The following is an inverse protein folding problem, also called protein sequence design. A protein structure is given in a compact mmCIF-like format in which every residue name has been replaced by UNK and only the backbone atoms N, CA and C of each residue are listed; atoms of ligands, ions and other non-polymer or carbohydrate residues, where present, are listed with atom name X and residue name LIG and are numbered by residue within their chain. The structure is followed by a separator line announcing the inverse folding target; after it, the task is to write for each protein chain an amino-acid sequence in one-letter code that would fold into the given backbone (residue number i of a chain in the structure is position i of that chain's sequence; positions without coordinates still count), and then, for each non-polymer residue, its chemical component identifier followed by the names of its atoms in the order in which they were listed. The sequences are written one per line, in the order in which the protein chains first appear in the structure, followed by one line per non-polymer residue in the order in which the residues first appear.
data_IF_635517806600
#
_entry.id   IF_635517806600
#
_cell.length_a   1.000
_cell.length_b   1.000
_cell.length_c   1.000
_cell.angle_alpha   90.00
_cell.angle_beta   90.00
_cell.angle_gamma   90.00
#
_symmetry.space_group_name_H-M   'P 1'
#
loop_
_entity.id
_entity.type
_entity.pdbx_description
1 polymer ?
#
# COMPACT_ATOMS: atom_id res chain seq x y z
N UNK A 1 7.62 -36.98 -10.82
CA UNK A 1 8.80 -35.88 -10.28
C UNK A 1 8.78 -35.25 -11.39
N UNK A 2 7.83 -33.64 -11.74
CA UNK A 2 7.81 -33.19 -12.66
C UNK A 2 8.50 -32.04 -12.02
N UNK A 3 10.00 -31.79 -12.57
CA UNK A 3 10.78 -30.35 -12.32
C UNK A 3 10.06 -29.46 -12.88
N UNK A 4 9.58 -28.43 -12.12
CA UNK A 4 9.17 -27.18 -12.44
C UNK A 4 10.23 -26.06 -13.29
N UNK A 5 10.03 -26.22 -14.61
CA UNK A 5 11.28 -25.07 -15.15
C UNK A 5 10.86 -23.73 -14.64
N UNK A 6 11.20 -23.34 -13.79
CA UNK A 6 11.24 -21.61 -13.68
C UNK A 6 11.63 -21.01 -14.94
N UNK A 7 10.42 -20.51 -15.26
CA UNK A 7 10.70 -19.76 -16.83
C UNK A 7 10.84 -18.25 -16.10
N UNK A 8 11.09 -17.83 -16.63
CA UNK A 8 11.15 -15.88 -16.56
C UNK A 8 9.83 -15.54 -16.29
N UNK A 9 8.72 -15.34 -16.76
CA UNK A 9 8.03 -15.38 -15.69
C UNK A 9 7.53 -15.71 -14.05
N UNK A 10 8.31 -17.05 -13.81
CA UNK A 10 8.56 -17.01 -12.43
C UNK A 10 9.25 -16.09 -11.28
N UNK A 11 10.02 -15.62 -12.11
CA UNK A 11 11.26 -14.69 -11.46
C UNK A 11 10.70 -13.52 -11.21
N UNK A 12 10.40 -12.48 -12.45
CA UNK A 12 9.42 -11.58 -12.14
C UNK A 12 8.38 -11.74 -11.03
N UNK A 13 6.97 -12.35 -11.00
CA UNK A 13 6.44 -13.00 -10.28
C UNK A 13 6.90 -12.49 -8.79
N UNK A 14 8.09 -13.51 -8.69
CA UNK A 14 8.86 -13.56 -7.01
C UNK A 14 9.19 -11.69 -6.95
N UNK A 15 9.87 -11.37 -7.94
CA UNK A 15 10.77 -9.88 -7.36
C UNK A 15 8.99 -8.88 -7.22
N UNK A 16 7.98 -8.83 -7.94
CA UNK A 16 7.11 -8.04 -8.05
C UNK A 16 6.13 -8.17 -6.18
N UNK A 17 6.21 -10.03 -6.09
CA UNK A 17 5.90 -10.13 -4.68
C UNK A 17 6.46 -9.18 -3.33
N UNK A 18 7.93 -9.98 -4.05
CA UNK A 18 8.75 -9.29 -2.59
C UNK A 18 8.75 -7.59 -2.55
N UNK A 19 9.24 -7.09 -3.82
CA UNK A 19 8.54 -5.82 -3.57
C UNK A 19 7.45 -5.34 -3.27
N UNK A 20 6.22 -5.14 -3.64
CA UNK A 20 5.14 -5.33 -3.33
C UNK A 20 4.85 -5.68 -1.40
N UNK A 21 5.53 -6.28 -0.67
CA UNK A 21 5.75 -6.35 1.13
C UNK A 21 7.28 -5.52 1.39
N UNK A 22 7.70 -5.04 0.93
CA UNK A 22 9.01 -4.48 1.28
C UNK A 22 8.44 -2.91 1.63
N UNK A 23 7.46 -2.48 1.10
CA UNK A 23 6.82 -1.21 1.82
C UNK A 23 7.01 -0.93 3.13
N UNK A 24 6.65 -1.52 3.90
CA UNK A 24 7.16 -0.74 5.51
C UNK A 24 8.56 -0.57 5.59
N UNK A 25 9.47 -1.83 5.01
CA UNK A 25 10.89 -1.53 5.28
C UNK A 25 11.51 -0.32 4.42
N UNK A 26 10.70 -0.13 3.04
CA UNK A 26 11.04 0.99 2.33
C UNK A 26 10.82 2.48 2.91
N UNK A 27 9.80 2.32 3.44
CA UNK A 27 9.56 3.66 3.94
C UNK A 27 10.52 3.89 5.12
N UNK A 28 10.44 2.79 6.53
CA UNK A 28 11.54 3.12 7.74
C UNK A 28 12.59 3.39 7.10
N UNK A 29 13.50 2.93 5.82
CA UNK A 29 14.72 3.11 5.49
C UNK A 29 14.60 4.69 4.82
N UNK A 30 13.88 5.32 3.71
CA UNK A 30 13.59 6.31 3.09
C UNK A 30 13.35 7.84 4.17
N UNK A 31 12.19 7.48 4.90
CA UNK A 31 12.13 8.65 5.80
C UNK A 31 13.33 9.37 6.41
N UNK A 32 14.48 8.83 7.11
CA UNK A 32 15.62 9.17 7.36
C UNK A 32 16.79 9.83 6.00
N UNK A 33 16.46 9.36 4.95
CA UNK A 33 17.30 9.21 3.58
C UNK A 33 16.83 11.24 3.11
N UNK A 34 15.16 10.89 3.59
CA UNK A 34 14.65 12.22 2.98
C UNK A 34 14.58 13.14 3.95
N UNK A 35 14.63 13.10 5.01
CA UNK A 35 15.09 13.85 6.21
C UNK A 35 16.62 14.76 5.65
N UNK A 36 17.36 13.66 6.02
CA UNK A 36 18.86 14.31 5.21
C UNK A 36 19.01 15.42 4.29
N UNK A 37 18.07 14.80 3.07
CA UNK A 37 17.97 15.04 1.80
C UNK A 37 17.39 16.71 2.06
N UNK A 38 16.57 16.58 2.81
CA UNK A 38 15.92 18.04 3.14
C UNK A 38 17.08 19.39 3.53
N UNK A 39 17.89 18.93 4.40
CA UNK A 39 19.37 19.43 4.33
C UNK A 39 20.20 19.42 3.22
N UNK A 40 20.23 18.71 2.30
CA UNK A 40 21.39 18.79 1.49
C UNK A 40 22.09 18.17 1.38
N UNK A 41 22.24 16.68 2.63
CA UNK A 41 22.67 15.76 2.21
C UNK A 41 22.14 14.82 2.15
N UNK A 42 23.13 13.75 1.62
CA UNK A 42 23.30 12.50 1.10
C UNK A 42 22.33 12.53 -0.58
N UNK A 43 22.47 14.04 -1.03
CA UNK A 43 21.43 14.13 -2.31
C UNK A 43 21.40 12.98 -3.43
N UNK A 44 22.07 12.57 -3.75
CA UNK A 44 22.13 11.22 -4.49
C UNK A 44 21.19 9.98 -3.65
N UNK A 45 21.37 9.59 -2.60
CA UNK A 45 21.15 8.94 -1.93
C UNK A 45 19.64 8.58 -1.42
N UNK A 46 19.12 10.03 -1.05
CA UNK A 46 18.04 10.66 -1.13
C UNK A 46 16.73 10.80 -2.14
N UNK A 47 17.60 10.86 -3.47
CA UNK A 47 16.49 11.04 -4.95
C UNK A 47 16.54 9.52 -4.76
N UNK A 48 17.21 8.57 -4.76
CA UNK A 48 17.46 6.95 -5.02
C UNK A 48 16.16 6.51 -4.40
N UNK A 49 16.57 6.70 -2.63
CA UNK A 49 15.28 6.21 -1.73
C UNK A 49 13.67 6.65 -2.31
N UNK A 50 13.25 8.02 -2.91
CA UNK A 50 12.46 8.47 -3.39
C UNK A 50 12.11 7.39 -3.96
N UNK A 51 12.90 7.29 -5.20
CA UNK A 51 12.50 6.36 -6.58
C UNK A 51 12.08 4.96 -5.98
N UNK A 52 12.89 3.97 -5.00
CA UNK A 52 13.03 3.24 -4.66
C UNK A 52 11.22 2.82 -3.79
N UNK A 53 10.88 3.65 -2.80
CA UNK A 53 9.82 3.87 -2.40
C UNK A 53 8.46 4.14 -3.41
N UNK A 54 8.43 5.14 -4.76
CA UNK A 54 7.83 5.28 -5.67
C UNK A 54 7.42 3.55 -6.54
N UNK A 55 8.43 2.73 -6.63
CA UNK A 55 8.50 0.99 -7.26
C UNK A 55 8.07 0.56 -6.48
N UNK A 56 8.07 0.46 -5.12
CA UNK A 56 7.63 -0.43 -4.24
C UNK A 56 6.27 -0.22 -4.20
N UNK A 57 5.83 1.03 -4.29
CA UNK A 57 4.07 1.32 -3.75
C UNK A 57 3.54 1.27 -5.16
N UNK A 58 4.17 1.50 -6.64
CA UNK A 58 3.09 0.91 -7.46
C UNK A 58 3.52 -0.48 -8.11
N UNK A 59 4.32 -1.21 -7.48
CA UNK A 59 4.40 -3.07 -6.69
C UNK A 59 3.58 -3.33 -6.61
N UNK A 60 3.06 -2.29 -4.84
CA UNK A 60 2.11 -3.22 -4.35
C UNK A 60 0.81 -2.83 -4.64
N UNK A 61 0.36 -1.48 -5.50
CA UNK A 61 -0.79 -1.69 -6.34
C UNK A 61 -0.24 -2.28 -7.17
N UNK A 62 0.09 -2.52 -8.38
CA UNK A 62 0.17 -3.98 -8.98
C UNK A 62 -0.45 -4.88 -8.65
N UNK A 63 0.28 -5.42 -7.58
CA UNK A 63 0.20 -6.74 -6.66
C UNK A 63 -1.19 -6.72 -6.13
N UNK A 64 -2.36 -5.65 -5.41
CA UNK A 64 -3.32 -5.49 -5.27
C UNK A 64 -4.26 -5.53 -6.21
N UNK A 65 -4.01 -5.17 -7.27
CA UNK A 65 -5.10 -5.20 -8.62
C UNK A 65 -5.14 -6.15 -9.31
N UNK A 66 -3.23 -7.06 -9.60
CA UNK A 66 -3.31 -7.76 -10.59
C UNK A 66 -2.95 -8.99 -10.48
N UNK A 67 -2.65 -9.96 -9.07
CA UNK A 67 -2.07 -10.86 -8.54
C UNK A 67 -3.56 -11.58 -7.54
N UNK A 68 -3.89 -12.66 -7.80
CA UNK A 68 -4.50 -13.89 -7.12
C UNK A 68 -3.90 -13.92 -5.79
N UNK A 69 -4.74 -14.10 -4.92
CA UNK A 69 -5.12 -14.33 -3.04
C UNK A 69 -3.73 -14.44 -2.81
N UNK A 70 -2.70 -14.01 -2.13
CA UNK A 70 -1.44 -14.53 -2.02
C UNK A 70 -1.46 -14.68 -0.27
N UNK A 71 -0.86 -15.37 0.07
CA UNK A 71 -0.68 -16.45 1.02
C UNK A 71 -0.04 -15.54 2.45
N UNK A 72 1.17 -14.71 1.80
CA UNK A 72 1.87 -13.24 2.77
C UNK A 72 1.32 -12.50 2.86
N UNK A 73 0.05 -12.05 2.45
CA UNK A 73 -1.33 -10.90 2.26
C UNK A 73 -2.02 -10.91 3.59
N UNK A 74 -2.45 -12.58 3.66
CA UNK A 74 -3.17 -13.14 4.74
C UNK A 74 -2.89 -13.39 5.99
N UNK A 75 -1.50 -13.55 6.04
CA UNK A 75 -0.76 -13.39 7.07
C UNK A 75 -0.39 -12.62 7.29
N UNK A 76 0.04 -11.24 7.19
CA UNK A 76 0.00 -9.99 7.30
C UNK A 76 -1.16 -9.39 8.19
N UNK A 77 -2.66 -10.03 8.19
CA UNK A 77 -3.54 -9.47 8.42
C UNK A 77 -3.59 -9.76 9.63
N UNK A 78 -3.51 -8.75 11.22
CA UNK A 78 -3.86 -9.11 12.36
C UNK A 78 -4.60 -9.70 13.11
N UNK A 79 -4.38 -10.60 13.84
CA UNK A 79 -5.96 -11.61 14.77
C UNK A 79 -6.44 -10.49 15.20
N UNK A 80 -6.45 -9.23 16.04
CA UNK A 80 -6.88 -8.05 16.66
C UNK A 80 -7.07 -7.16 15.74
N UNK A 81 -7.35 -7.33 14.44
CA UNK A 81 -8.09 -6.65 12.83
C UNK A 81 -9.06 -5.69 13.16
N UNK A 82 -10.39 -6.00 13.92
CA UNK A 82 -11.71 -5.06 14.15
C UNK A 82 -10.98 -4.04 14.98
N UNK A 83 -10.29 -4.13 16.32
CA UNK A 83 -9.73 -3.12 17.12
C UNK A 83 -8.79 -2.54 16.48
N UNK A 84 -7.99 -2.58 15.90
CA UNK A 84 -6.26 -2.10 14.77
C UNK A 84 -7.65 -0.84 14.29
N UNK A 85 -8.58 -1.50 13.38
CA UNK A 85 -9.19 -0.80 12.62
C UNK A 85 -9.87 0.69 13.31
N UNK A 86 -10.90 0.12 14.51
CA UNK A 86 -11.03 1.18 15.29
C UNK A 86 -10.14 2.43 15.78
N UNK A 87 -8.58 1.76 15.72
CA UNK A 87 -7.39 2.29 16.66
C UNK A 87 -7.44 3.32 15.15
N UNK A 88 -7.03 2.86 13.93
CA UNK A 88 -6.71 3.52 13.26
C UNK A 88 -7.32 4.32 11.84
N UNK A 89 -8.50 4.65 12.50
CA UNK A 89 -9.45 4.94 11.64
C UNK A 89 -9.22 6.71 10.91
N UNK A 90 -8.67 7.20 11.54
CA UNK A 90 -7.84 8.77 10.64
C UNK A 90 -6.95 8.08 9.73
N UNK A 91 -5.89 7.08 9.78
CA UNK A 91 -5.26 6.39 8.55
C UNK A 91 -6.18 6.41 7.44
N UNK A 92 -7.20 5.40 8.21
CA UNK A 92 -8.18 4.58 7.17
C UNK A 92 -9.11 6.17 6.20
N UNK A 93 -9.51 6.98 6.33
CA UNK A 93 -10.05 8.32 6.87
C UNK A 93 -9.04 8.91 5.87
N UNK A 94 -7.74 8.78 5.61
CA UNK A 94 -6.94 9.90 5.60
C UNK A 94 -6.92 8.76 3.70
N UNK A 95 -6.29 7.20 3.89
CA UNK A 95 -6.55 6.72 2.16
C UNK A 95 -7.39 6.81 1.64
N UNK A 96 -8.97 7.40 2.00
CA UNK A 96 -10.16 7.34 1.02
C UNK A 96 -10.15 9.18 0.58
N UNK A 97 -9.92 9.75 1.78
CA UNK A 97 -9.37 11.33 0.99
C UNK A 97 -8.28 11.37 -0.26
N UNK A 98 -7.27 10.75 -0.32
CA UNK A 98 -6.11 10.37 -1.12
C UNK A 98 -6.58 10.06 -2.24
N UNK A 99 -7.23 9.15 -2.75
CA UNK A 99 -8.23 8.43 -3.70
C UNK A 99 -9.15 9.49 -4.25
N UNK A 100 -9.84 10.25 -3.47
CA UNK A 100 -11.09 11.08 -3.68
C UNK A 100 -10.44 12.01 -4.51
N UNK A 101 -11.35 12.63 -5.60
CA UNK A 101 -11.19 13.84 -6.35
C UNK A 101 -10.60 15.10 -5.89
N UNK A 102 -11.00 15.71 -4.45
CA UNK A 102 -10.09 16.78 -3.62
C UNK A 102 -8.66 16.32 -3.17
N UNK A 103 -8.66 15.01 -3.25
CA UNK A 103 -7.59 14.99 -2.33
C UNK A 103 -6.50 14.07 -3.53
N UNK A 104 -6.87 14.09 -4.84
CA UNK A 104 -6.00 14.11 -5.90
C UNK A 104 -5.44 15.52 -6.62
N UNK A 105 -6.56 16.13 -6.46
CA UNK A 105 -6.03 17.81 -6.73
C UNK A 105 -5.13 18.05 -5.60
N UNK A 106 -5.55 17.56 -4.40
CA UNK A 106 -4.63 18.47 -3.35
C UNK A 106 -3.36 17.78 -3.54
N UNK A 107 -3.19 16.81 -3.85
CA UNK A 107 -1.73 16.35 -4.34
C UNK A 107 -1.09 16.76 -5.54
N UNK A 108 -1.67 17.40 -6.51
CA UNK A 108 -1.70 17.65 -7.68
C UNK A 108 -0.92 18.72 -7.10
N UNK A 109 -1.64 19.81 -6.78
CA UNK A 109 -1.41 21.29 -6.15
C UNK A 109 -0.05 21.20 -5.72
N UNK A 110 0.20 20.29 -4.62
CA UNK A 110 1.35 20.28 -3.79
C UNK A 110 2.74 20.04 -4.64
N UNK A 111 2.05 18.98 -5.56
CA UNK A 111 3.34 18.42 -6.75
C UNK A 111 3.90 19.67 -7.27
N UNK A 112 2.79 19.71 -8.34
CA UNK A 112 3.15 21.05 -9.06
C UNK A 112 3.20 22.63 -8.42
N UNK A 113 2.69 22.92 -7.26
CA UNK A 113 3.37 24.22 -6.31
C UNK A 113 4.82 24.02 -5.73
N UNK A 114 5.20 22.55 -5.30
CA UNK A 114 6.17 22.65 -4.72
C UNK A 114 7.19 22.73 -5.82
N UNK A 115 7.47 22.46 -6.87
CA UNK A 115 8.10 22.17 -7.80
C UNK A 115 8.20 23.74 -8.71
N UNK A 116 7.43 24.19 -8.68
CA UNK A 116 7.09 25.32 -9.33
C UNK A 116 8.14 26.64 -8.14
N UNK A 117 7.68 26.64 -6.69
CA UNK A 117 8.80 27.33 -5.99
C UNK A 117 10.01 26.61 -6.14
N UNK A 118 10.42 25.46 -6.05
CA UNK A 118 11.60 24.75 -5.89
C UNK A 118 12.66 25.76 -7.37
N UNK A 119 11.52 25.73 -8.89
CA UNK A 119 12.20 26.54 -9.78
C UNK A 119 13.03 27.80 -9.35
N UNK A 120 12.49 29.02 -8.37
CA UNK A 120 12.36 29.95 -8.01
C UNK A 120 13.67 29.84 -6.83
N UNK A 121 13.22 29.31 -5.91
CA UNK A 121 14.25 28.97 -5.09
C UNK A 121 14.82 27.27 -4.63
N UNK A 122 16.18 27.33 -5.44
CA UNK A 122 16.31 25.91 -5.29
C UNK A 122 16.68 25.75 -3.85
N UNK A 123 16.32 25.13 -3.01
CA UNK A 123 15.94 24.38 -1.81
C UNK A 123 15.14 22.98 -1.23
N UNK A 124 16.04 22.11 -0.91
CA UNK A 124 15.80 20.99 -0.78
C UNK A 124 14.33 20.64 0.26
N UNK A 125 14.17 21.65 1.32
CA UNK A 125 13.62 21.40 1.67
C UNK A 125 11.83 21.39 1.40
N UNK A 126 11.74 22.49 0.53
CA UNK A 126 10.37 22.43 -0.46
C UNK A 126 10.04 21.36 -0.71
N UNK A 127 10.81 20.11 -1.14
CA UNK A 127 10.26 18.93 -1.17
C UNK A 127 9.44 18.49 0.39
N UNK A 128 9.81 18.73 1.04
CA UNK A 128 8.83 18.12 2.62
C UNK A 128 7.53 18.00 2.58
N UNK A 129 6.62 18.90 1.92
CA UNK A 129 5.80 18.67 2.15
C UNK A 129 4.94 17.37 1.03
N UNK A 130 5.41 17.41 -0.26
CA UNK A 130 5.44 16.73 -1.00
C UNK A 130 5.75 14.93 -0.47
N UNK A 131 6.87 15.23 0.19
CA UNK A 131 7.52 13.50 0.96
C UNK A 131 6.55 13.08 1.66
N UNK A 132 6.05 13.84 2.65
CA UNK A 132 5.24 13.74 3.83
C UNK A 132 4.14 13.57 3.42
N UNK A 133 3.01 14.11 2.50
CA UNK A 133 1.93 13.61 1.75
C UNK A 133 2.13 12.42 1.28
N UNK A 134 3.34 11.42 0.11
CA UNK A 134 3.73 10.61 -0.33
C UNK A 134 4.02 9.46 0.28
N UNK A 135 4.63 9.36 1.77
CA UNK A 135 4.48 8.70 3.13
C UNK A 135 3.21 7.90 3.48
N UNK A 136 2.42 9.28 4.12
CA UNK A 136 1.25 9.36 4.56
C UNK A 136 0.40 8.36 3.31
N UNK A 137 0.26 8.76 2.35
CA UNK A 137 -0.43 7.86 1.48
C UNK A 137 -0.15 6.60 1.04
N UNK A 138 0.81 6.22 1.05
CA UNK A 138 1.68 5.01 0.71
C UNK A 138 1.52 4.08 1.75
N UNK A 139 1.83 4.59 3.23
CA UNK A 139 1.56 3.96 4.86
C UNK A 139 0.16 3.68 5.05
N UNK A 140 -1.11 5.27 4.26
CA UNK A 140 -2.54 4.56 4.54
C UNK A 140 -2.70 3.20 3.64
N UNK A 141 -2.64 3.55 2.32
CA UNK A 141 -3.15 2.55 1.33
C UNK A 141 -2.71 1.28 1.85
N UNK A 142 -1.29 0.94 2.87
CA UNK A 142 -1.02 -0.49 3.54
C UNK A 142 -1.40 -0.63 4.34
N UNK A 143 -1.96 0.01 5.18
CA UNK A 143 -2.61 0.10 6.68
C UNK A 143 -4.36 -0.67 6.09
N UNK A 144 -4.56 0.16 4.99
CA UNK A 144 -6.14 0.12 4.29
C UNK A 144 -6.47 -1.19 3.86
N UNK A 145 -5.13 -1.38 2.91
CA UNK A 145 -5.83 -2.63 2.59
C UNK A 145 -5.38 -4.10 3.36
N UNK A 146 -4.88 -3.74 4.81
CA UNK A 146 -5.18 -4.81 5.55
C UNK A 146 -6.07 -4.84 6.41
N UNK A 147 -6.79 -3.84 6.68
CA UNK A 147 -7.96 -3.58 7.47
C UNK A 147 -9.00 -3.18 6.29
N UNK A 148 -9.30 -3.72 5.15
CA UNK A 148 -10.06 -3.14 4.25
C UNK A 148 -11.38 -3.97 5.09
N UNK A 149 -11.86 -5.40 5.06
CA UNK A 149 -12.88 -5.54 5.25
C UNK A 149 -13.45 -5.01 7.01
N UNK A 150 -12.76 -4.43 7.59
CA UNK A 150 -13.16 -3.44 8.73
C UNK A 150 -13.29 -2.05 8.61
N UNK A 151 -13.06 -2.25 7.20
CA UNK A 151 -12.88 -0.57 6.96
C UNK A 151 -14.38 0.08 7.10
N UNK A 152 -14.28 1.48 8.03
CA UNK A 152 -15.52 1.83 8.17
C UNK A 152 -16.18 2.70 7.57
N UNK A 153 -15.35 3.21 6.36
CA UNK A 153 -15.30 3.80 5.22
C UNK A 153 -15.47 3.19 3.45
N UNK A 154 -15.63 1.80 3.77
CA UNK A 154 -15.23 0.75 2.86
C UNK A 154 -16.52 0.43 2.75
N UNK A 155 -17.41 0.55 1.39
CA UNK A 155 -18.48 -0.54 1.36
C UNK A 155 -17.71 -1.79 0.46
N UNK A 156 -17.94 -2.85 1.47
CA UNK A 156 -16.97 -3.94 0.98
C UNK A 156 -18.45 -5.26 1.20
N UNK A 157 -19.57 -4.85 1.42
CA UNK A 157 -20.35 -5.77 1.36
C UNK A 157 -21.32 -5.73 0.05
N UNK A 158 -21.01 -4.54 -1.04
CA UNK A 158 -22.01 -4.24 -1.79
C UNK A 158 -21.18 -5.04 -3.46
N UNK A 159 -20.63 -6.10 -3.32
CA UNK A 159 -19.74 -6.41 -4.40
C UNK A 159 -19.66 -7.64 -4.42
N UNK A 160 -20.35 -8.80 -3.66
CA UNK A 160 -20.05 -9.95 -3.04
C UNK A 160 -21.14 -10.86 -3.79
N UNK A 161 -21.25 -11.70 -4.73
CA UNK A 161 -22.38 -12.87 -4.42
C UNK A 161 -22.44 -13.02 -3.17
N UNK A 162 -24.09 -13.06 -2.93
CA UNK A 162 -24.42 -13.71 -1.74
C UNK A 162 -23.91 -14.70 -2.41
N UNK A 163 -22.84 -15.40 -1.33
CA UNK A 163 -22.28 -17.12 -1.48
C UNK A 163 -23.44 -17.67 -0.58
N UNK A 164 -24.07 -18.13 -1.50
CA UNK A 164 -25.23 -19.28 -0.99
C UNK A 164 -24.91 -20.07 -0.37
N UNK A 165 -24.59 -20.54 0.89
CA UNK A 165 -24.07 -21.57 2.21
C UNK A 165 -24.69 -22.65 1.48
N UNK A 166 -23.94 -23.62 1.19
CA UNK A 166 -24.66 -24.86 1.10
C UNK A 166 -26.00 -25.57 2.36
N UNK A 167 -26.94 -25.65 1.59
CA UNK A 167 -27.45 -26.18 2.31
C UNK A 167 -26.81 -27.23 3.41
N UNK A 168 -27.11 -27.04 4.63
CA UNK A 168 -26.38 -28.86 5.65
C UNK A 168 -26.76 -29.97 5.23
N UNK A 169 -25.98 -30.50 4.57
CA UNK A 169 -26.71 -31.76 3.77
C UNK A 169 -27.41 -32.85 4.91
N UNK A 170 -28.40 -33.49 5.12
CA UNK A 170 -28.38 -34.29 6.22
C UNK A 170 -28.04 -34.74 6.25
N UNK A 171 -27.44 -34.98 7.74
CA UNK A 171 -26.87 -35.83 8.52
C UNK A 171 -27.38 -37.52 8.24
N UNK A 172 -26.60 -38.29 7.75
CA UNK A 172 -27.37 -39.62 7.35
C UNK A 172 -27.38 -40.43 8.95
N UNK A 173 -28.38 -40.72 9.61
CA UNK A 173 -28.96 -40.75 11.21
C UNK A 173 -28.87 -42.41 10.83
N UNK A 174 -28.69 -43.21 9.51
CA UNK A 174 -28.59 -44.53 9.34
C UNK A 174 -27.00 -45.55 9.93
N UNK A 175 -26.18 -44.66 9.81
CA UNK A 175 -24.98 -45.68 10.50
C UNK A 175 -25.12 -45.70 12.36
N UNK A 176 -25.90 -46.76 12.75
CA UNK A 176 -25.02 -47.73 14.23
C UNK A 176 -25.02 -48.84 13.40
#
# INVERSE_FOLDING_TARGET
MTTAAGGPRGVASAIWSFAAHAVPIALCVAIPFRVAYWFGLLTAVGTAAQVVVFLCWVAYVAHERLAPLCVRCIDAVPADAPTQARRRRRTLRLFHFTVSPPGIVTFAVLLVGMWTLSAFHPSNWLSAPTDVWMFATVWSGWVHHRLRPWCPYCDWEDGGYVEESPDPIPRDSTRR
#
